data_IF_330415827235
#
_entry.id   IF_330415827235
#
_cell.length_a   1.000
_cell.length_b   1.000
_cell.length_c   1.000
_cell.angle_alpha   90.00
_cell.angle_beta   90.00
_cell.angle_gamma   90.00
#
_symmetry.space_group_name_H-M   'P 1'
#
loop_
_entity.id
_entity.type
_entity.pdbx_description
1 polymer ?
#
# COMPACT_ATOMS: atom_id res chain seq x y z
N UNK A 1 -2.52 -5.66 3.28
CA UNK A 1 -3.06 -5.35 1.31
C UNK A 1 -1.91 -4.61 0.81
N UNK A 2 -0.86 -4.02 0.75
CA UNK A 2 0.32 -3.69 -0.02
C UNK A 2 0.75 -5.21 -0.54
N UNK A 3 1.43 -6.10 0.56
CA UNK A 3 1.74 -7.17 0.04
C UNK A 3 0.90 -8.21 -0.64
N UNK A 4 -0.28 -8.25 -0.13
CA UNK A 4 -1.06 -9.17 -0.56
C UNK A 4 -1.43 -8.98 -2.10
N UNK A 5 -1.60 -7.59 -2.40
CA UNK A 5 -1.65 -7.01 -3.34
C UNK A 5 -0.65 -6.90 -4.31
N UNK A 6 0.47 -6.55 -4.26
CA UNK A 6 1.50 -6.68 -5.44
C UNK A 6 2.63 -7.50 -4.91
N UNK A 7 2.62 -8.48 -4.41
CA UNK A 7 2.96 -9.79 -4.09
C UNK A 7 2.68 -10.82 -4.11
N UNK A 8 1.96 -10.88 -3.77
CA UNK A 8 0.74 -12.28 -3.76
C UNK A 8 0.16 -12.21 -4.70
N UNK A 9 -0.67 -11.16 -5.68
CA UNK A 9 -1.19 -11.00 -6.69
C UNK A 9 -2.94 -11.12 -6.21
N UNK A 10 -3.24 -11.20 -5.19
CA UNK A 10 -4.30 -11.25 -4.97
C UNK A 10 -5.56 -9.89 -5.24
N UNK A 11 -6.73 -10.16 -5.19
CA UNK A 11 -8.08 -8.97 -6.08
C UNK A 11 -8.01 -8.51 -4.52
N UNK A 12 -8.95 -7.34 -4.98
CA UNK A 12 -9.33 -7.05 -3.75
C UNK A 12 -10.09 -7.79 -2.94
N UNK A 13 -11.09 -8.15 -3.83
CA UNK A 13 -12.47 -9.33 -3.25
C UNK A 13 -11.78 -10.22 -2.74
N UNK A 14 -10.58 -11.33 -2.66
CA UNK A 14 -10.16 -12.08 -2.11
C UNK A 14 -9.09 -11.48 -0.95
N UNK A 15 -8.54 -10.17 -0.93
CA UNK A 15 -8.16 -9.58 -0.07
C UNK A 15 -9.11 -9.09 0.98
N UNK A 16 -10.17 -9.05 0.31
CA UNK A 16 -11.56 -8.41 1.69
C UNK A 16 -11.83 -9.51 2.19
N UNK A 17 -11.64 -10.44 1.74
CA UNK A 17 -12.45 -11.84 2.51
C UNK A 17 -11.30 -12.54 3.07
N UNK A 18 -9.75 -12.45 2.59
CA UNK A 18 -9.18 -12.98 3.48
C UNK A 18 -8.29 -12.49 5.10
N UNK A 19 -9.05 -11.02 4.77
CA UNK A 19 -8.72 -10.58 5.64
C UNK A 19 -10.01 -10.33 7.19
N UNK A 20 -11.18 -10.53 6.60
CA UNK A 20 -12.50 -10.34 6.97
C UNK A 20 -12.83 -8.75 6.85
N UNK A 21 -12.76 -8.30 6.22
CA UNK A 21 -12.94 -6.73 6.13
C UNK A 21 -13.43 -6.68 4.39
N UNK A 22 -14.72 -4.73 4.98
CA UNK A 22 -15.24 -4.57 3.89
C UNK A 22 -14.20 -4.57 2.49
N UNK A 23 -14.88 -4.40 0.88
CA UNK A 23 -13.71 -4.47 0.06
C UNK A 23 -13.48 -2.84 -0.14
N UNK A 24 -14.47 -2.02 0.32
CA UNK A 24 -14.47 -0.29 0.77
C UNK A 24 -13.01 -0.17 1.71
N UNK A 25 -13.06 -0.82 2.11
CA UNK A 25 -11.71 -0.75 3.48
C UNK A 25 -9.96 -0.88 3.18
N UNK A 26 -10.43 -2.03 1.88
CA UNK A 26 -9.19 -2.77 1.78
C UNK A 26 -8.54 -1.80 0.21
N UNK A 27 -9.40 -1.20 -0.41
CA UNK A 27 -8.99 0.18 -1.22
C UNK A 27 -8.80 1.14 -0.57
N UNK A 28 -9.53 1.72 0.69
CA UNK A 28 -8.86 3.00 1.45
C UNK A 28 -7.34 2.78 1.84
N UNK A 29 -7.13 1.55 2.58
CA UNK A 29 -5.96 1.14 3.45
C UNK A 29 -4.80 0.85 1.78
N UNK A 30 -5.01 0.24 1.18
CA UNK A 30 -4.30 0.28 -0.20
C UNK A 30 -3.70 1.75 -0.62
N UNK A 31 -4.82 2.74 -1.45
CA UNK A 31 -4.28 4.18 -1.40
C UNK A 31 -4.12 5.26 -0.25
N UNK A 32 -4.04 4.58 0.76
CA UNK A 32 -3.60 5.69 2.18
C UNK A 32 -1.99 4.62 2.12
N UNK A 33 -1.86 3.83 2.35
CA UNK A 33 -0.35 2.91 2.49
C UNK A 33 0.54 3.83 1.46
N UNK A 34 0.13 3.61 -0.27
CA UNK A 34 0.86 4.31 -1.41
C UNK A 34 1.00 5.26 -1.00
N UNK A 35 0.37 6.16 -0.40
CA UNK A 35 0.27 7.95 -0.09
C UNK A 35 1.22 8.01 0.51
N UNK A 36 1.28 7.32 1.92
CA UNK A 36 2.26 7.60 3.34
C UNK A 36 4.19 7.07 2.35
N UNK A 37 3.70 5.76 1.66
CA UNK A 37 4.70 5.21 1.19
C UNK A 37 5.52 6.31 0.26
N UNK A 38 4.89 7.13 -0.42
CA UNK A 38 5.23 8.14 -1.64
C UNK A 38 6.21 9.30 -0.73
N UNK A 39 5.01 9.79 0.46
CA UNK A 39 5.52 10.85 1.22
C UNK A 39 6.84 10.48 2.18
N UNK A 40 7.37 9.27 2.39
CA UNK A 40 8.24 8.62 2.85
C UNK A 40 9.52 8.43 1.93
N UNK A 41 9.30 7.98 1.13
CA UNK A 41 10.04 7.81 -0.15
C UNK A 41 10.67 8.98 -0.66
N UNK A 42 10.02 10.21 -1.03
CA UNK A 42 9.87 11.12 -1.47
C UNK A 42 11.15 12.47 -0.08
N UNK A 43 10.33 11.81 1.19
CA UNK A 43 11.54 12.56 1.67
C UNK A 43 12.86 11.46 1.92
N UNK A 44 13.10 10.59 1.63
CA UNK A 44 14.49 10.17 1.21
C UNK A 44 15.34 10.83 0.11
N UNK A 45 14.29 11.10 -0.75
CA UNK A 45 15.27 11.97 -2.19
C UNK A 45 15.88 13.34 -1.54
N UNK A 46 15.04 13.57 -0.37
CA UNK A 46 15.73 15.21 -0.30
C UNK A 46 17.06 14.64 1.04
N UNK A 47 17.01 13.26 1.40
CA UNK A 47 18.39 13.24 2.34
C UNK A 47 19.46 12.28 1.31
N UNK A 48 19.56 11.83 0.37
CA UNK A 48 20.35 10.88 -0.42
C UNK A 48 20.72 12.41 -1.60
N UNK A 49 20.84 13.35 -1.21
CA UNK A 49 21.97 14.28 -1.89
C UNK A 49 23.13 13.42 -2.05
N UNK A 50 23.78 13.57 -3.53
CA UNK A 50 25.06 12.98 -3.73
C UNK A 50 25.95 14.18 -3.37
N UNK A 51 26.94 13.45 -2.47
CA UNK A 51 28.30 14.11 -2.32
C UNK A 51 28.86 13.97 -3.60
#
# INVERSE_FOLDING_TARGET
VVVLKEFEDLTFQEIADALQIPLSTVKSRLYTALRQLRLRLGKFSLEVAPQ
#
